data_IF_835746004518
#
_entry.id   IF_835746004518
#
_cell.length_a   1.000
_cell.length_b   1.000
_cell.length_c   1.000
_cell.angle_alpha   90.00
_cell.angle_beta   90.00
_cell.angle_gamma   90.00
#
_symmetry.space_group_name_H-M   'P 1'
#
loop_
_entity.id
_entity.type
_entity.pdbx_description
1 polymer ?
#
# COMPACT_ATOMS: atom_id res chain seq x y z
N UNK A 1 -18.49 5.55 -1.48
CA UNK A 1 -17.27 4.69 -1.16
C UNK A 1 -16.74 3.84 -2.24
N UNK A 2 -18.26 3.16 -2.59
CA UNK A 2 -17.76 1.90 -4.08
C UNK A 2 -16.99 2.47 -5.38
N UNK A 3 -17.21 4.27 -5.78
CA UNK A 3 -16.61 4.36 -6.77
C UNK A 3 -15.21 5.05 -6.49
N UNK A 4 -15.06 5.45 -5.60
CA UNK A 4 -13.48 5.73 -4.84
C UNK A 4 -12.69 4.79 -4.79
N UNK A 5 -13.27 3.62 -4.41
CA UNK A 5 -12.50 2.33 -3.97
C UNK A 5 -12.28 1.39 -5.19
N UNK A 6 -12.95 1.93 -6.65
CA UNK A 6 -12.40 1.47 -8.04
C UNK A 6 -11.51 2.16 -8.67
N UNK A 7 -12.02 3.50 -8.59
CA UNK A 7 -10.70 4.27 -8.90
C UNK A 7 -9.68 4.36 -8.80
N UNK A 8 -9.51 4.14 -6.99
CA UNK A 8 -8.13 3.45 -6.42
C UNK A 8 -7.23 2.92 -6.85
N UNK A 9 -7.97 1.47 -6.98
CA UNK A 9 -8.02 -0.10 -7.86
C UNK A 9 -7.47 -0.05 -9.19
N UNK A 10 -8.26 0.92 -10.14
CA UNK A 10 -7.71 0.77 -11.35
C UNK A 10 -6.41 1.82 -11.12
N UNK A 11 -6.06 2.63 -10.71
CA UNK A 11 -4.86 3.11 -10.39
C UNK A 11 -3.72 2.55 -10.35
N UNK A 12 -3.94 1.74 -9.11
CA UNK A 12 -2.76 0.33 -8.71
C UNK A 12 -2.40 -0.50 -9.52
N UNK A 13 -3.57 -0.61 -10.12
CA UNK A 13 -4.00 -2.02 -11.02
C UNK A 13 -2.68 -1.46 -12.25
N UNK A 14 -3.20 0.06 -12.95
CA UNK A 14 -2.54 0.87 -14.05
C UNK A 14 -1.05 0.87 -13.96
N UNK A 15 -0.71 0.99 -12.67
CA UNK A 15 0.84 1.48 -12.03
C UNK A 15 1.32 0.21 -12.19
N UNK A 16 1.33 -0.72 -11.56
CA UNK A 16 1.91 -1.69 -11.67
C UNK A 16 1.90 -3.25 -12.76
N UNK A 17 1.13 -2.90 -13.62
CA UNK A 17 0.44 -3.91 -15.16
C UNK A 17 1.61 -3.71 -15.33
N UNK A 18 2.22 -2.91 -16.12
CA UNK A 18 3.61 -3.40 -17.03
C UNK A 18 4.72 -3.18 -16.07
N UNK A 19 5.22 -3.49 -14.93
CA UNK A 19 6.12 -4.02 -14.28
C UNK A 19 6.84 -5.82 -14.53
N UNK A 20 8.11 -5.63 -14.82
CA UNK A 20 8.62 -7.01 -15.43
C UNK A 20 9.99 -7.76 -15.12
N UNK A 21 10.82 -5.88 -13.86
CA UNK A 21 11.56 -6.24 -13.33
C UNK A 21 11.42 -5.62 -11.81
N UNK A 22 12.77 -6.10 -11.19
CA UNK A 22 12.80 -5.78 -9.62
C UNK A 22 12.61 -4.12 -9.59
N UNK A 23 13.53 -3.68 -10.69
CA UNK A 23 13.82 -2.14 -10.43
C UNK A 23 12.52 -1.25 -10.87
N UNK A 24 11.78 -1.96 -11.49
CA UNK A 24 10.26 -1.85 -11.92
C UNK A 24 9.36 -1.79 -11.33
N UNK A 25 9.76 -2.80 -10.51
CA UNK A 25 8.83 -2.65 -8.90
C UNK A 25 9.37 -1.50 -7.99
N UNK A 26 10.73 -1.13 -7.70
CA UNK A 26 11.15 -0.13 -6.64
C UNK A 26 10.62 0.80 -7.14
N UNK A 27 10.50 1.28 -8.47
CA UNK A 27 9.98 2.86 -9.37
C UNK A 27 8.57 2.53 -8.66
N UNK A 28 7.52 2.31 -9.09
CA UNK A 28 6.02 1.86 -9.64
C UNK A 28 5.81 1.39 -7.73
N UNK A 29 6.23 1.04 -7.42
CA UNK A 29 6.04 1.10 -5.59
C UNK A 29 6.31 2.24 -4.88
N UNK A 30 7.40 2.78 -5.07
CA UNK A 30 7.75 4.04 -4.68
C UNK A 30 6.68 5.18 -4.84
N UNK A 31 6.48 4.89 -6.06
CA UNK A 31 5.42 6.38 -6.67
C UNK A 31 4.02 6.11 -5.95
N UNK A 32 3.50 4.52 -5.82
CA UNK A 32 1.99 4.70 -5.45
C UNK A 32 2.25 5.07 -4.44
N UNK A 33 3.30 4.79 -3.30
CA UNK A 33 3.19 5.20 -2.21
C UNK A 33 3.78 6.67 -1.97
N UNK A 34 4.29 7.57 -2.43
CA UNK A 34 4.24 8.94 -2.65
C UNK A 34 2.78 9.40 -3.12
N UNK A 35 2.34 9.12 -4.25
CA UNK A 35 0.43 8.77 -4.63
C UNK A 35 -0.23 9.48 -3.16
N UNK A 36 -0.27 7.91 -2.59
CA UNK A 36 -1.14 8.00 -1.71
C UNK A 36 -0.95 8.50 -0.25
N UNK A 37 0.59 9.14 -0.11
CA UNK A 37 0.91 9.96 1.01
C UNK A 37 0.48 11.86 0.50
N UNK A 38 0.49 11.73 -0.40
CA UNK A 38 0.29 13.16 -0.99
C UNK A 38 -0.79 13.39 -1.16
N UNK A 39 -2.20 12.26 -1.28
CA UNK A 39 -3.45 12.65 -1.13
C UNK A 39 -3.82 12.80 0.65
N UNK A 40 -2.92 12.29 1.51
CA UNK A 40 -3.38 12.53 2.76
C UNK A 40 -2.89 13.99 3.21
N UNK A 41 -2.14 14.50 2.64
CA UNK A 41 -1.33 15.84 3.21
C UNK A 41 -1.99 16.86 2.34
N UNK A 42 -2.82 15.90 1.66
CA UNK A 42 -3.87 17.14 0.90
C UNK A 42 -5.44 17.33 1.35
N UNK A 43 -5.50 16.17 2.10
CA UNK A 43 -6.67 16.33 3.21
C UNK A 43 -6.68 16.04 4.30
N UNK A 44 -6.82 17.00 5.15
CA UNK A 44 -6.23 16.64 6.81
C UNK A 44 -7.45 16.21 7.30
N UNK A 45 -9.04 16.06 6.81
CA UNK A 45 -9.53 15.27 7.61
C UNK A 45 -9.71 13.68 7.65
N UNK A 46 -9.01 13.24 6.66
CA UNK A 46 -8.63 12.03 6.43
C UNK A 46 -8.22 11.38 8.30
N UNK A 47 -7.57 12.31 8.93
CA UNK A 47 -7.14 11.19 10.16
C UNK A 47 -8.71 11.22 10.94
N UNK A 48 -9.33 11.94 11.06
CA UNK A 48 -10.51 11.62 11.57
C UNK A 48 -11.54 11.00 11.29
N UNK A 49 -11.64 10.34 9.71
CA UNK A 49 -12.11 9.61 9.12
C UNK A 49 -11.92 8.09 9.77
N UNK A 50 -10.65 7.62 9.49
CA UNK A 50 -9.73 7.17 9.79
C UNK A 50 -10.36 5.95 11.31
N UNK A 51 -10.39 7.19 12.48
CA UNK A 51 -10.36 7.41 13.50
C UNK A 51 -12.20 6.48 13.65
N UNK A 52 -12.96 7.41 13.31
CA UNK A 52 -14.16 6.26 12.83
C UNK A 52 -14.38 4.66 12.11
N UNK A 53 -13.39 4.74 10.79
CA UNK A 53 -13.26 3.17 10.31
C UNK A 53 -13.28 2.24 11.52
N UNK A 54 -12.06 2.62 12.22
CA UNK A 54 -11.31 1.99 13.19
C UNK A 54 -12.49 1.26 14.44
N UNK A 55 -13.19 2.25 15.12
CA UNK A 55 -14.04 2.60 16.15
C UNK A 55 -15.34 1.13 15.35
N UNK A 56 -15.85 1.10 14.14
CA UNK A 56 -16.61 0.11 13.92
C UNK A 56 -16.60 -1.14 12.94
N UNK A 57 -16.84 -2.21 13.51
CA UNK A 57 -16.40 -3.94 13.10
C UNK A 57 -16.64 -3.34 11.33
N UNK A 58 -17.90 -3.24 11.12
CA UNK A 58 -18.16 -3.66 9.34
C UNK A 58 -17.24 -2.94 8.72
N UNK A 59 -17.41 -1.59 8.95
CA UNK A 59 -16.16 -0.82 8.24
C UNK A 59 -14.82 -1.33 8.32
N UNK A 60 -14.37 -1.96 8.90
CA UNK A 60 -12.84 -2.53 9.43
C UNK A 60 -13.14 -3.72 8.32
N UNK A 61 -14.08 -4.65 8.23
CA UNK A 61 -14.32 -5.81 7.43
C UNK A 61 -14.01 -5.36 6.19
N UNK A 62 -14.79 -4.11 5.69
CA UNK A 62 -14.60 -3.74 4.71
C UNK A 62 -13.13 -3.41 3.79
N UNK A 63 -12.81 -2.13 5.11
CA UNK A 63 -11.18 -2.03 4.99
C UNK A 63 -10.71 -3.13 4.53
N UNK A 64 -10.43 -4.38 5.24
CA UNK A 64 -9.68 -5.65 5.28
C UNK A 64 -9.79 -5.81 3.87
N UNK A 65 -11.46 -6.14 3.25
CA UNK A 65 -11.67 -6.55 2.30
C UNK A 65 -10.58 -5.90 0.71
N UNK A 66 -10.76 -4.61 1.10
CA UNK A 66 -10.55 -3.92 0.04
C UNK A 66 -8.82 -3.91 0.02
N UNK A 67 -7.97 -4.13 1.38
CA UNK A 67 -6.77 -3.81 1.85
C UNK A 67 -6.23 -5.37 1.26
N UNK A 68 -6.95 -6.59 1.04
CA UNK A 68 -6.62 -7.61 0.52
C UNK A 68 -6.90 -7.40 -1.38
N UNK A 69 -7.55 -7.08 -1.17
CA UNK A 69 -8.39 -6.45 -3.01
C UNK A 69 -7.11 -5.93 -3.40
N UNK A 70 -6.06 -4.85 -3.18
CA UNK A 70 -5.26 -3.98 -3.55
C UNK A 70 -3.74 -5.04 -3.28
N UNK A 71 -3.72 -5.77 -2.36
CA UNK A 71 -2.73 -6.70 -2.37
C UNK A 71 -2.43 -7.84 -3.27
N UNK A 72 -3.57 -8.38 -4.15
CA UNK A 72 -3.54 -8.95 -4.99
C UNK A 72 -2.47 -8.34 -6.50
N UNK A 73 -2.64 -6.79 -6.97
CA UNK A 73 -1.59 -6.49 -7.64
C UNK A 73 -0.49 -6.70 -7.11
N UNK A 74 -0.02 -6.55 -5.78
CA UNK A 74 1.16 -6.77 -5.74
C UNK A 74 1.61 -8.07 -6.08
N UNK A 75 0.86 -9.14 -6.07
CA UNK A 75 1.07 -10.44 -5.76
C UNK A 75 0.79 -10.46 -7.02
N UNK A 76 0.31 -10.55 -8.01
CA UNK A 76 0.42 -10.78 -9.33
C UNK A 76 1.90 -10.18 -10.34
N UNK A 77 2.29 -9.02 -10.00
CA UNK A 77 3.58 -8.33 -9.77
C UNK A 77 4.54 -9.71 -9.51
N UNK A 78 4.76 -10.00 -8.20
CA UNK A 78 5.49 -11.09 -7.49
C UNK A 78 5.68 -12.60 -8.49
N UNK A 79 4.55 -12.90 -9.08
CA UNK A 79 3.98 -14.15 -9.33
C UNK A 79 5.05 -13.89 -10.60
N UNK A 80 4.96 -12.83 -11.51
CA UNK A 80 5.69 -12.69 -12.74
C UNK A 80 7.22 -12.50 -12.53
N UNK A 81 7.46 -11.87 -11.18
CA UNK A 81 9.47 -11.95 -10.99
C UNK A 81 9.54 -13.36 -10.60
N UNK A 82 8.64 -13.91 -9.64
CA UNK A 82 9.46 -15.31 -9.28
C UNK A 82 8.47 -16.09 -9.32
N UNK A 83 8.10 -16.96 -10.66
CA UNK A 83 7.13 -17.59 -11.12
C UNK A 83 8.01 -19.11 -9.86
N UNK A 84 8.46 -18.99 -9.34
CA UNK A 84 8.92 -20.66 -8.65
C UNK A 84 9.00 -20.22 -6.93
N UNK A 85 8.21 -19.09 -7.10
CA UNK A 85 8.32 -19.03 -5.34
C UNK A 85 6.98 -19.44 -4.82
N UNK A 86 7.21 -19.27 -3.27
CA UNK A 86 6.61 -20.21 -2.45
C UNK A 86 4.93 -18.91 -2.34
N UNK A 87 3.86 -19.14 -3.33
CA UNK A 87 2.88 -18.17 -2.87
C UNK A 87 1.72 -17.78 -1.74
N UNK A 88 2.39 -18.54 -0.72
CA UNK A 88 1.76 -18.48 0.55
C UNK A 88 2.74 -17.32 0.98
N UNK A 89 3.68 -17.46 1.05
CA UNK A 89 4.71 -16.26 1.41
C UNK A 89 4.66 -15.09 0.69
N UNK A 90 4.55 -14.88 -0.87
CA UNK A 90 4.34 -13.90 -1.05
C UNK A 90 3.14 -13.57 -1.14
N UNK A 91 1.22 -13.91 -0.35
CA UNK A 91 0.56 -13.46 -0.41
C UNK A 91 0.49 -12.62 1.16
N UNK A 92 1.69 -13.10 1.50
CA UNK A 92 1.59 -12.81 3.58
C UNK A 92 2.15 -12.01 3.25
N UNK A 93 3.04 -11.72 2.60
CA UNK A 93 4.01 -10.48 2.40
C UNK A 93 3.46 -9.46 2.00
N UNK A 94 2.65 -9.99 0.48
CA UNK A 94 2.31 -8.29 0.02
C UNK A 94 0.88 -7.62 1.22
N UNK A 95 0.02 -8.96 1.63
CA UNK A 95 -0.92 -8.20 2.66
C UNK A 95 -0.30 -7.46 3.81
N UNK A 96 0.79 -8.14 4.15
CA UNK A 96 1.74 -7.35 5.76
C UNK A 96 2.18 -5.62 4.90
N UNK A 97 2.68 -5.82 3.68
CA UNK A 97 3.18 -4.73 3.69
C UNK A 97 2.22 -3.37 3.07
N UNK A 98 1.08 -4.02 2.57
CA UNK A 98 -0.27 -2.88 2.02
C UNK A 98 -0.88 -2.59 3.27
N UNK A 99 -1.14 -3.54 4.44
CA UNK A 99 -1.75 -2.98 5.89
C UNK A 99 -0.52 -1.82 6.42
N UNK A 100 0.95 -2.20 6.70
CA UNK A 100 1.69 -1.30 7.03
C UNK A 100 2.25 -0.42 6.19
N UNK A 101 1.88 0.11 5.06
CA UNK A 101 1.53 1.41 4.47
C UNK A 101 0.44 1.87 4.51
N UNK A 102 -0.92 1.49 5.41
CA UNK A 102 -1.71 2.20 5.71
C UNK A 102 -1.43 2.70 7.18
N UNK A 103 -0.89 1.98 8.10
CA UNK A 103 -0.62 2.46 9.20
C UNK A 103 0.32 2.96 9.15
N UNK A 104 0.95 3.40 8.12
CA UNK A 104 2.71 4.50 8.19
C UNK A 104 1.99 5.54 7.72
N UNK A 105 0.91 6.11 6.75
CA UNK A 105 0.42 6.91 6.51
C UNK A 105 -0.25 7.70 7.54
N UNK A 106 -1.04 7.42 8.55
CA UNK A 106 -1.64 7.45 9.64
C UNK A 106 -0.82 7.80 10.70
N UNK A 107 0.53 7.43 10.91
CA UNK A 107 1.17 7.65 11.44
C UNK A 107 2.07 9.15 10.83
N UNK A 108 2.46 8.97 9.67
CA UNK A 108 3.11 9.69 9.21
C UNK A 108 2.29 11.69 8.87
N UNK A 109 1.38 11.20 9.25
CA UNK A 109 0.37 12.43 9.32
C UNK A 109 -0.32 13.12 10.44
N UNK A 110 0.06 12.77 11.52
CA UNK A 110 0.18 12.63 13.01
C UNK A 110 1.04 13.42 13.46
N UNK A 111 2.31 13.26 12.73
CA UNK A 111 3.56 14.16 13.11
C UNK A 111 3.81 15.05 12.33
N UNK A 112 4.44 16.28 12.67
CA UNK A 112 5.22 17.32 11.83
C UNK A 112 5.93 16.31 10.05
N UNK A 113 6.19 17.47 9.58
CA UNK A 113 6.35 17.27 7.78
C UNK A 113 7.42 16.41 7.52
N UNK A 114 8.42 17.02 8.38
CA UNK A 114 9.99 15.95 8.43
C UNK A 114 10.00 14.74 8.97
N UNK A 115 9.28 14.66 9.87
CA UNK A 115 9.08 13.09 10.48
C UNK A 115 8.37 12.62 9.84
N UNK A 116 7.01 12.93 9.19
CA UNK A 116 6.24 12.09 8.69
C UNK A 116 7.12 11.72 7.23
N UNK A 117 8.21 12.24 6.09
CA UNK A 117 8.67 12.53 5.16
C UNK A 117 9.74 10.98 5.63
N UNK A 118 10.57 11.51 6.50
CA UNK A 118 11.14 10.11 7.18
C UNK A 118 10.79 8.87 7.26
N UNK A 119 9.98 8.97 8.20
CA UNK A 119 8.84 7.70 8.03
C UNK A 119 8.87 6.92 6.86
N UNK A 120 7.88 7.62 5.67
CA UNK A 120 7.60 6.95 4.27
C UNK A 120 8.58 6.62 4.09
N UNK A 121 9.87 7.24 4.08
CA UNK A 121 11.13 7.12 3.12
C UNK A 121 11.33 5.41 4.13
N UNK A 122 11.41 5.59 5.20
CA UNK A 122 11.98 4.16 6.04
C UNK A 122 11.00 2.55 5.35
N UNK A 123 9.74 3.35 5.44
CA UNK A 123 8.99 2.48 5.18
C UNK A 123 9.04 1.74 3.61
N UNK A 124 9.30 2.50 2.57
CA UNK A 124 9.31 2.17 1.57
C UNK A 124 10.77 1.39 1.19
N UNK A 125 11.77 1.51 1.89
CA UNK A 125 12.74 0.77 1.96
C UNK A 125 12.75 -0.76 2.50
N UNK A 126 11.62 -0.80 3.63
CA UNK A 126 11.37 -2.32 4.30
C UNK A 126 10.53 -2.38 3.47
N UNK A 127 9.65 -2.48 3.00
CA UNK A 127 8.88 -2.75 2.08
C UNK A 127 9.28 -3.30 0.62
N UNK A 128 10.78 -2.66 0.62
CA UNK A 128 11.05 -3.04 -0.91
C UNK A 128 11.70 -4.18 -0.40
N UNK A 129 12.82 -4.24 0.46
CA UNK A 129 13.57 -5.46 1.32
C UNK A 129 12.77 -6.81 0.77
N UNK A 130 11.41 -6.40 1.67
CA UNK A 130 10.76 -7.53 1.70
C UNK A 130 9.84 -8.29 0.76
N UNK A 131 9.96 -7.18 -0.35
CA UNK A 131 9.15 -7.60 -1.91
C UNK A 131 9.52 -8.27 -2.91
N UNK A 132 11.10 -7.37 -3.28
CA UNK A 132 12.45 -7.78 -3.84
C UNK A 132 13.27 -8.91 -3.14
N UNK A 133 13.65 -8.99 -1.96
CA UNK A 133 14.44 -10.54 -1.21
C UNK A 133 13.31 -11.19 -0.87
N UNK A 134 12.32 -11.27 -0.25
CA UNK A 134 11.61 -12.29 0.58
C UNK A 134 11.02 -13.10 -0.72
#
# INVERSE_FOLDING_TARGET
>A
AERYTAESQACISAALKDVSDAEGLKRAFSELVDIYYGMFLAEPVMRDIWSGTQADKALRELELADSRANARFLVAVLKRLRPGADTVAMETAALLVWQMGEAVMRLAISVDREEGDRLVAAYKRMALRELVEG
#
